data_IF_638529133342
#
_entry.id   IF_638529133342
#
_cell.length_a   1.000
_cell.length_b   1.000
_cell.length_c   1.000
_cell.angle_alpha   90.00
_cell.angle_beta   90.00
_cell.angle_gamma   90.00
#
_symmetry.space_group_name_H-M   'P 1'
#
loop_
_entity.id
_entity.type
_entity.pdbx_description
1 polymer ?
#
# COMPACT_ATOMS: atom_id res chain seq x y z
N UNK A 1 20.64 -8.97 33.99
CA UNK A 1 21.15 -9.06 32.52
C UNK A 1 22.04 -8.68 32.05
N UNK A 2 23.13 -8.71 31.87
CA UNK A 2 23.95 -7.80 31.05
C UNK A 2 23.76 -7.56 29.59
N UNK A 3 23.24 -6.10 29.44
CA UNK A 3 23.33 -5.69 27.79
C UNK A 3 23.83 -5.83 27.10
N UNK A 4 23.57 -6.94 26.01
CA UNK A 4 24.77 -7.36 24.90
C UNK A 4 25.01 -6.29 23.83
N UNK A 5 24.06 -5.32 23.64
CA UNK A 5 24.33 -4.60 22.60
C UNK A 5 25.67 -3.28 23.16
N UNK A 6 26.00 -3.29 24.02
CA UNK A 6 26.67 -2.14 24.74
C UNK A 6 27.96 -2.97 25.18
N UNK A 7 29.28 -2.49 24.81
CA UNK A 7 30.50 -2.69 25.22
C UNK A 7 30.78 -2.38 26.21
N UNK A 8 32.27 -2.39 26.93
CA UNK A 8 32.73 -1.82 28.39
C UNK A 8 32.46 -0.73 29.10
N UNK A 9 32.71 0.25 27.85
CA UNK A 9 32.60 1.26 28.28
C UNK A 9 31.20 2.01 27.90
N UNK A 10 30.17 1.47 27.33
CA UNK A 10 28.88 2.05 27.34
C UNK A 10 28.49 2.24 26.03
N UNK A 11 29.03 1.94 25.04
CA UNK A 11 28.97 2.38 23.35
C UNK A 11 28.12 1.28 23.09
N UNK A 12 27.60 1.71 21.78
CA UNK A 12 26.90 0.93 21.00
C UNK A 12 27.72 -0.25 20.19
N UNK A 13 27.54 -1.68 19.94
CA UNK A 13 27.97 -2.20 19.54
C UNK A 13 27.51 -3.39 18.83
N UNK A 14 27.61 -3.91 17.98
CA UNK A 14 26.81 -5.27 17.55
C UNK A 14 27.09 -6.59 17.77
N UNK A 15 26.23 -7.25 18.19
CA UNK A 15 26.77 -8.67 19.03
C UNK A 15 27.48 -9.60 17.75
N UNK A 16 28.55 -10.06 18.31
CA UNK A 16 29.64 -11.07 17.22
C UNK A 16 28.55 -12.48 17.80
N UNK A 17 28.10 -13.06 16.39
CA UNK A 17 27.54 -14.20 16.60
C UNK A 17 27.92 -15.60 15.28
N UNK A 18 29.11 -14.93 15.23
CA UNK A 18 30.08 -16.28 14.36
C UNK A 18 29.86 -17.93 14.90
N UNK A 19 30.44 -17.99 16.82
CA UNK A 19 30.24 -19.23 17.08
C UNK A 19 28.98 -19.75 17.69
N UNK A 20 28.15 -18.84 17.33
CA UNK A 20 26.72 -19.57 17.56
C UNK A 20 26.37 -20.29 16.42
N UNK A 21 26.13 -21.36 16.79
CA UNK A 21 25.39 -22.41 15.65
C UNK A 21 24.08 -21.81 15.07
N UNK A 22 24.04 -22.71 13.74
CA UNK A 22 22.87 -22.17 12.76
C UNK A 22 21.61 -23.51 13.29
N UNK A 23 19.99 -22.37 13.77
CA UNK A 23 19.34 -23.35 13.71
C UNK A 23 18.33 -22.60 13.26
N UNK A 24 17.09 -23.45 12.64
CA UNK A 24 15.66 -22.86 12.21
C UNK A 24 15.35 -22.02 13.25
N UNK A 25 14.83 -20.48 12.47
CA UNK A 25 14.41 -19.90 13.91
C UNK A 25 13.19 -19.46 13.11
N UNK A 26 11.72 -18.94 13.88
CA UNK A 26 11.02 -18.81 13.62
C UNK A 26 10.19 -17.52 14.41
N UNK A 27 10.20 -16.17 14.25
CA UNK A 27 9.05 -15.21 14.83
C UNK A 27 7.76 -14.93 14.05
N UNK A 28 6.81 -14.71 14.99
CA UNK A 28 5.23 -14.18 14.87
C UNK A 28 5.35 -12.88 15.34
N UNK A 29 4.71 -12.10 14.86
CA UNK A 29 4.13 -10.55 15.40
C UNK A 29 3.46 -10.11 14.88
N UNK A 30 2.25 -9.08 15.38
CA UNK A 30 1.05 -8.72 14.94
C UNK A 30 1.36 -7.63 15.19
N UNK A 31 0.21 -6.59 14.38
CA UNK A 31 0.03 -5.29 14.80
C UNK A 31 -1.44 -5.22 14.61
N UNK A 32 -2.68 -3.75 15.24
CA UNK A 32 -3.18 -3.43 14.61
C UNK A 32 -3.75 -2.05 14.38
N UNK A 33 -4.64 -2.35 13.32
CA UNK A 33 -5.12 -0.62 12.35
C UNK A 33 -6.59 -0.62 12.59
N UNK A 34 -6.98 0.45 13.85
CA UNK A 34 -8.24 0.84 13.83
C UNK A 34 -8.61 1.57 13.23
N UNK A 35 -9.33 2.01 12.98
CA UNK A 35 -10.34 3.05 11.90
C UNK A 35 -11.67 3.24 11.95
N UNK A 36 -12.07 4.37 11.25
CA UNK A 36 -14.27 4.38 10.89
C UNK A 36 -14.66 2.81 10.53
N UNK A 37 -15.55 2.40 11.32
CA UNK A 37 -16.41 1.40 10.52
C UNK A 37 -16.80 1.46 8.87
N UNK A 38 -16.78 2.56 8.25
CA UNK A 38 -16.75 3.35 7.08
C UNK A 38 -16.08 2.95 5.90
N UNK A 39 -14.70 3.30 6.60
CA UNK A 39 -13.52 3.39 6.25
C UNK A 39 -13.46 1.87 5.62
N UNK A 40 -13.36 0.60 7.26
CA UNK A 40 -13.51 -1.13 7.12
C UNK A 40 -14.03 -0.98 6.27
N UNK A 41 -15.04 -0.99 5.75
CA UNK A 41 -16.15 -1.38 4.75
C UNK A 41 -15.58 -0.93 3.43
N UNK A 42 -15.16 0.29 3.08
CA UNK A 42 -14.49 0.82 1.68
C UNK A 42 -13.38 -0.25 1.68
N UNK A 43 -13.11 -0.56 2.70
CA UNK A 43 -11.64 -1.31 2.55
C UNK A 43 -11.88 -2.74 2.03
N UNK A 44 -13.12 -3.18 2.42
CA UNK A 44 -13.56 -4.90 2.39
C UNK A 44 -13.96 -4.81 0.90
N UNK A 45 -14.79 -3.93 0.58
CA UNK A 45 -15.43 -3.71 -0.99
C UNK A 45 -14.21 -3.31 -1.77
N UNK A 46 -13.20 -2.62 -1.50
CA UNK A 46 -12.06 -2.55 -2.45
C UNK A 46 -12.80 -1.19 -3.12
N UNK A 47 -13.44 -0.38 -2.50
CA UNK A 47 -13.85 1.04 -3.11
C UNK A 47 -12.98 2.13 -2.39
N UNK A 48 -11.54 1.64 -2.00
CA UNK A 48 -10.72 3.02 -1.90
C UNK A 48 -10.29 3.41 -2.82
N UNK A 49 -9.62 4.89 -3.04
CA UNK A 49 -9.53 5.47 -4.16
C UNK A 49 -7.47 5.20 -5.15
N UNK A 50 -7.07 4.30 -4.17
CA UNK A 50 -5.80 4.28 -4.10
C UNK A 50 -5.48 2.56 -4.54
N UNK A 51 -6.49 2.24 -4.71
CA UNK A 51 -6.67 0.68 -5.49
C UNK A 51 -6.32 -0.32 -4.56
N UNK A 52 -5.69 -1.49 -4.74
CA UNK A 52 -5.73 -2.79 -3.66
C UNK A 52 -4.83 -2.04 -2.75
N UNK A 53 -5.24 -2.02 -1.50
CA UNK A 53 -4.86 -1.38 -0.11
C UNK A 53 -3.82 -2.79 0.55
N UNK A 54 -5.02 -3.48 0.52
CA UNK A 54 -4.33 -4.95 1.51
C UNK A 54 -3.04 -5.85 0.92
N UNK A 55 -3.10 -5.46 -0.92
CA UNK A 55 -1.93 -6.40 -1.19
C UNK A 55 -0.51 -5.80 -1.66
N UNK A 56 -0.86 -3.96 -1.52
CA UNK A 56 0.12 -3.10 -1.43
C UNK A 56 0.65 -3.20 -0.03
N UNK A 57 0.17 -3.38 0.99
CA UNK A 57 0.31 -3.40 2.70
C UNK A 57 1.22 -4.29 2.05
N UNK A 58 0.60 -5.83 2.15
CA UNK A 58 1.56 -7.26 2.01
C UNK A 58 3.03 -6.74 1.27
N UNK A 59 3.01 -6.34 0.20
CA UNK A 59 4.16 -5.93 -0.03
C UNK A 59 5.08 -5.28 0.30
N UNK A 60 4.60 -4.13 0.98
CA UNK A 60 5.48 -3.44 1.64
C UNK A 60 5.93 -4.33 2.89
N UNK A 61 5.04 -4.92 3.83
CA UNK A 61 5.54 -5.97 5.11
C UNK A 61 6.63 -6.47 4.67
N UNK A 62 6.36 -7.52 3.25
CA UNK A 62 7.80 -8.80 2.84
C UNK A 62 9.17 -7.34 2.80
N UNK A 63 8.87 -6.48 1.92
CA UNK A 63 9.67 -5.60 1.49
C UNK A 63 10.79 -5.38 2.82
N UNK A 64 9.93 -4.39 3.90
CA UNK A 64 10.62 -4.13 4.86
C UNK A 64 10.84 -5.14 5.90
N UNK A 65 10.29 -6.27 6.13
CA UNK A 65 11.13 -7.52 6.73
C UNK A 65 12.85 -7.76 6.31
N UNK A 66 12.81 -7.92 5.08
CA UNK A 66 14.35 -7.77 4.22
C UNK A 66 15.10 -6.63 4.21
N UNK A 67 14.67 -6.02 4.78
CA UNK A 67 15.13 -4.76 5.16
C UNK A 67 15.89 -3.77 6.33
N UNK A 68 14.89 -4.92 7.24
CA UNK A 68 15.01 -4.95 8.99
C UNK A 68 16.92 -4.27 9.32
N UNK A 69 17.67 -4.74 8.76
CA UNK A 69 18.92 -4.41 9.17
C UNK A 69 19.50 -2.99 9.04
N UNK A 70 18.74 -2.44 7.55
CA UNK A 70 19.10 -1.24 7.22
C UNK A 70 18.14 -0.01 8.16
N UNK A 71 17.12 -0.58 9.01
CA UNK A 71 15.86 0.23 9.78
C UNK A 71 16.71 0.37 11.38
N UNK A 72 17.32 -0.72 11.92
CA UNK A 72 17.06 -1.17 13.25
C UNK A 72 19.25 -1.62 13.14
N UNK A 73 19.91 0.14 13.76
CA UNK A 73 20.83 -0.03 13.58
C UNK A 73 22.06 -1.00 13.98
N UNK A 74 21.71 -2.19 14.85
CA UNK A 74 22.23 -3.01 15.35
C UNK A 74 21.55 -4.79 15.20
N UNK A 75 20.90 -4.38 14.06
CA UNK A 75 20.48 -5.67 13.55
C UNK A 75 21.30 -6.44 12.59
N UNK A 76 21.75 -7.51 12.67
CA UNK A 76 22.47 -8.02 11.53
C UNK A 76 21.43 -8.37 10.62
N UNK A 77 22.24 -8.64 9.33
CA UNK A 77 21.65 -8.80 7.75
C UNK A 77 21.54 -10.16 7.83
N UNK A 78 20.07 -10.31 7.58
CA UNK A 78 19.86 -12.20 7.70
C UNK A 78 19.10 -12.69 6.26
N UNK A 79 19.66 -13.60 5.89
CA UNK A 79 19.16 -14.20 5.02
C UNK A 79 17.84 -14.97 4.73
N UNK A 80 16.42 -14.38 5.05
CA UNK A 80 15.26 -14.70 4.87
C UNK A 80 14.96 -16.05 4.02
N UNK A 81 14.13 -17.27 5.10
CA UNK A 81 13.65 -18.18 3.81
C UNK A 81 12.40 -18.24 3.76
N UNK A 82 11.75 -17.74 4.45
CA UNK A 82 10.08 -17.26 4.65
C UNK A 82 10.07 -15.76 5.34
N UNK A 83 9.00 -15.12 4.68
CA UNK A 83 7.86 -13.77 5.14
C UNK A 83 6.20 -14.13 5.21
N UNK A 84 5.57 -14.17 5.38
CA UNK A 84 3.99 -13.81 5.38
C UNK A 84 3.41 -13.02 6.31
N UNK A 85 2.83 -11.86 5.31
CA UNK A 85 1.63 -11.11 6.33
C UNK A 85 0.63 -10.82 5.86
N UNK A 86 -0.12 -11.41 6.64
CA UNK A 86 -1.31 -11.93 6.30
C UNK A 86 -2.47 -10.87 7.45
N UNK A 87 -3.88 -10.95 6.78
CA UNK A 87 -4.81 -9.73 7.08
C UNK A 87 -5.97 -10.14 7.65
N UNK A 88 -6.94 -9.83 8.75
CA UNK A 88 -7.81 -10.18 8.92
C UNK A 88 -9.04 -8.87 9.37
N UNK A 89 -10.13 -8.22 8.48
CA UNK A 89 -10.95 -7.40 8.81
C UNK A 89 -12.01 -7.89 10.26
N UNK A 90 -11.58 -7.21 10.82
CA UNK A 90 -12.80 -7.58 11.57
C UNK A 90 -13.60 -6.08 12.13
N UNK A 91 -14.84 -6.36 11.46
CA UNK A 91 -16.19 -5.49 11.38
C UNK A 91 -16.27 -5.30 12.99
N UNK A 92 -16.16 -6.39 13.81
CA UNK A 92 -16.90 -5.46 15.21
C UNK A 92 -16.34 -4.36 15.52
N UNK A 93 -15.35 -5.08 15.60
CA UNK A 93 -13.87 -4.06 16.45
C UNK A 93 -14.05 -2.66 15.68
N UNK A 94 -14.34 -2.44 14.08
CA UNK A 94 -13.46 -1.63 13.09
C UNK A 94 -12.06 -1.53 13.39
N UNK A 95 -11.27 -2.78 12.94
CA UNK A 95 -10.12 -2.99 12.66
C UNK A 95 -9.27 -3.65 11.96
N UNK A 96 -8.13 -3.78 11.01
CA UNK A 96 -7.49 -4.17 10.55
C UNK A 96 -6.30 -5.40 11.53
N UNK A 97 -6.28 -6.47 11.25
CA UNK A 97 -5.41 -7.30 12.29
C UNK A 97 -4.29 -7.39 11.44
N UNK A 98 -3.12 -7.53 11.68
CA UNK A 98 -1.97 -7.82 10.85
C UNK A 98 -1.14 -9.01 11.18
N UNK A 99 -1.13 -10.33 10.50
CA UNK A 99 -0.04 -11.30 11.35
C UNK A 99 0.81 -11.59 10.43
N UNK A 100 2.14 -11.44 11.12
CA UNK A 100 3.50 -11.99 10.23
C UNK A 100 4.20 -12.95 10.84
N UNK A 101 4.87 -13.52 10.38
CA UNK A 101 5.73 -14.66 10.27
C UNK A 101 6.93 -14.13 9.51
N UNK A 102 8.17 -14.64 10.29
CA UNK A 102 9.41 -14.16 9.86
C UNK A 102 10.24 -16.00 9.89
N UNK A 103 10.84 -16.31 8.99
CA UNK A 103 11.52 -17.64 9.12
C UNK A 103 12.65 -17.93 8.52
N UNK A 104 14.12 -18.54 9.25
CA UNK A 104 15.42 -18.62 8.10
C UNK A 104 15.72 -19.83 8.96
N UNK A 105 16.72 -20.07 8.69
CA UNK A 105 18.25 -21.00 9.16
C UNK A 105 19.10 -19.87 9.67
N UNK A 106 19.84 -19.96 11.24
CA UNK A 106 20.75 -18.67 11.26
C UNK A 106 21.50 -18.26 12.85
N UNK A 107 21.96 -17.98 13.12
CA UNK A 107 22.70 -17.61 14.39
C UNK A 107 22.45 -16.57 15.15
N UNK A 108 21.19 -16.21 15.27
CA UNK A 108 20.55 -14.76 15.28
C UNK A 108 19.07 -15.14 15.00
N UNK A 109 18.32 -14.61 16.07
CA UNK A 109 16.53 -14.91 15.87
C UNK A 109 16.58 -13.78 14.85
N UNK A 110 15.01 -13.53 14.63
CA UNK A 110 14.01 -13.15 13.82
C UNK A 110 12.78 -11.98 14.26
N UNK A 111 12.89 -11.77 15.86
CA UNK A 111 12.26 -11.47 16.24
C UNK A 111 11.88 -9.62 15.44
N UNK A 112 13.13 -8.86 15.19
CA UNK A 112 13.18 -7.66 14.67
C UNK A 112 12.57 -7.69 13.67
N UNK A 113 12.75 -8.67 12.42
CA UNK A 113 11.79 -8.98 10.96
C UNK A 113 10.77 -9.11 10.84
N UNK A 114 10.32 -9.23 12.15
CA UNK A 114 8.64 -9.99 12.02
C UNK A 114 7.66 -8.58 12.40
N UNK A 115 8.34 -7.98 13.64
CA UNK A 115 7.90 -6.04 14.11
C UNK A 115 7.74 -5.59 12.93
N UNK A 116 9.15 -5.64 12.62
CA UNK A 116 9.34 -4.65 11.52
C UNK A 116 8.59 -4.09 9.95
N UNK A 117 8.24 -6.09 9.57
CA UNK A 117 6.79 -6.14 8.64
C UNK A 117 5.67 -5.55 9.50
N UNK A 118 5.71 -6.15 10.33
CA UNK A 118 4.09 -5.73 10.90
C UNK A 118 4.06 -4.12 10.90
N UNK A 119 4.78 -3.49 11.57
CA UNK A 119 4.91 -1.36 11.68
C UNK A 119 4.71 -1.77 9.91
N UNK A 120 5.44 -1.82 9.18
CA UNK A 120 5.62 -0.88 8.12
C UNK A 120 4.25 -1.64 6.90
N UNK A 121 3.69 -2.29 7.38
CA UNK A 121 2.43 -3.11 7.16
C UNK A 121 0.93 -2.07 7.09
N UNK A 122 1.61 -1.95 8.30
CA UNK A 122 0.06 -0.73 8.81
C UNK A 122 0.85 0.75 8.79
N UNK A 123 1.77 0.87 8.36
CA UNK A 123 1.84 2.47 8.36
C UNK A 123 1.48 2.11 6.68
N UNK A 124 1.65 1.13 6.07
CA UNK A 124 1.10 1.29 4.26
C UNK A 124 -0.69 1.09 4.42
N UNK A 125 -1.11 0.42 5.20
CA UNK A 125 -2.64 0.88 5.76
C UNK A 125 -2.97 2.25 5.83
N UNK A 126 -2.76 2.84 6.34
CA UNK A 126 -2.69 3.96 6.91
C UNK A 126 -2.52 4.89 5.46
N UNK A 127 -1.16 5.22 4.97
CA UNK A 127 -1.18 5.84 3.73
C UNK A 127 -2.04 5.59 2.76
N UNK A 128 -2.62 4.65 2.61
CA UNK A 128 -3.57 4.33 1.55
C UNK A 128 -5.12 4.22 2.01
N UNK A 129 -5.12 4.60 3.39
CA UNK A 129 -6.44 5.17 4.16
C UNK A 129 -6.88 6.82 4.66
N UNK A 130 -5.72 7.32 4.45
CA UNK A 130 -5.04 8.77 5.17
C UNK A 130 -6.39 9.79 4.48
N UNK A 131 -6.65 9.36 3.11
CA UNK A 131 -7.42 10.51 2.08
C UNK A 131 -8.83 10.49 2.53
N UNK A 132 -9.27 9.11 3.19
CA UNK A 132 -10.79 9.06 3.98
C UNK A 132 -10.84 8.98 5.07
N UNK A 133 -9.82 9.16 5.84
CA UNK A 133 -10.15 8.37 7.79
C UNK A 133 -8.61 8.86 7.85
N UNK A 134 -8.05 10.03 8.53
CA UNK A 134 -6.98 10.92 9.35
C UNK A 134 -7.14 10.16 10.74
N UNK A 135 -7.87 9.67 11.00
CA UNK A 135 -8.38 9.23 12.30
C UNK A 135 -7.77 7.82 13.05
N UNK A 136 -7.40 7.19 11.67
CA UNK A 136 -6.31 5.79 12.09
C UNK A 136 -5.57 5.71 12.73
N UNK A 137 -5.60 4.71 13.89
CA UNK A 137 -4.34 4.22 14.95
C UNK A 137 -3.98 3.20 14.74
N UNK A 138 -2.47 3.10 14.24
CA UNK A 138 -1.66 1.94 14.53
C UNK A 138 -1.15 1.42 15.74
N UNK A 139 -1.58 0.32 16.51
CA UNK A 139 -1.21 0.02 18.01
C UNK A 139 -0.80 -1.68 17.92
N UNK A 140 -0.57 -2.48 18.99
CA UNK A 140 -0.53 -3.50 19.09
C UNK A 140 0.27 -4.13 18.36
N UNK A 141 1.55 -3.47 17.65
CA UNK A 141 2.87 -3.81 17.24
C UNK A 141 3.54 -4.83 18.53
N UNK A 142 3.48 -6.20 18.49
CA UNK A 142 3.88 -7.14 19.08
C UNK A 142 4.53 -8.40 19.03
N UNK A 143 5.50 -8.81 19.60
CA UNK A 143 5.70 -10.46 19.22
C UNK A 143 4.90 -11.29 20.05
N UNK A 144 4.27 -12.32 19.13
CA UNK A 144 3.54 -13.50 19.67
C UNK A 144 3.97 -14.35 20.36
N UNK A 145 5.11 -15.07 19.02
CA UNK A 145 5.93 -15.82 19.67
C UNK A 145 7.12 -15.80 18.59
N UNK A 146 8.46 -16.97 19.29
CA UNK A 146 9.58 -17.01 18.79
C UNK A 146 10.24 -18.05 18.87
N UNK A 147 10.53 -19.07 17.85
CA UNK A 147 11.05 -20.20 18.40
C UNK A 147 12.46 -20.69 17.84
N UNK A 148 13.09 -21.47 18.28
CA UNK A 148 14.93 -21.35 18.20
C UNK A 148 15.85 -20.13 19.00
N UNK A 149 16.99 -21.03 18.91
CA UNK A 149 18.41 -20.37 19.72
C UNK A 149 18.09 -20.74 21.15
N UNK A 150 19.43 -20.15 21.59
CA UNK A 150 19.73 -20.31 23.06
C UNK A 150 18.73 -19.99 24.07
N UNK A 151 17.78 -18.84 23.93
CA UNK A 151 16.73 -18.27 24.63
C UNK A 151 15.71 -19.40 24.62
N UNK A 152 15.47 -20.56 23.89
CA UNK A 152 14.37 -21.31 23.96
C UNK A 152 13.10 -20.45 23.23
N UNK A 153 12.27 -21.52 23.38
CA UNK A 153 10.92 -20.80 22.26
C UNK A 153 10.05 -19.89 23.46
N UNK A 154 9.20 -18.98 23.10
CA UNK A 154 8.82 -17.90 23.60
C UNK A 154 7.23 -17.54 22.86
N UNK A 155 6.85 -17.78 24.09
CA UNK A 155 4.93 -17.58 23.55
C UNK A 155 4.69 -16.14 24.52
N UNK A 156 3.75 -15.13 23.66
CA UNK A 156 3.12 -13.88 24.47
C UNK A 156 1.97 -15.06 25.41
N UNK A 157 1.91 -14.83 26.50
CA UNK A 157 1.04 -15.16 27.86
C UNK A 157 -0.08 -14.56 27.27
N UNK A 158 -1.35 -15.17 27.11
CA UNK A 158 -3.07 -14.80 26.88
C UNK A 158 -3.43 -13.86 27.97
N UNK A 159 -3.52 -12.67 27.89
CA UNK A 159 -4.01 -11.78 28.78
C UNK A 159 -5.16 -11.94 28.99
N UNK A 160 -5.96 -13.22 28.92
CA UNK A 160 -7.17 -13.77 29.17
C UNK A 160 -6.87 -14.58 30.46
N UNK A 161 -6.03 -15.32 30.32
CA UNK A 161 -5.64 -16.14 31.28
C UNK A 161 -4.83 -15.39 32.59
N UNK A 162 -4.63 -14.05 32.60
CA UNK A 162 -4.57 -13.52 33.51
C UNK A 162 -5.18 -13.15 34.71
N UNK A 163 -6.89 -12.32 33.66
CA UNK A 163 -8.07 -12.23 34.32
C UNK A 163 -8.59 -13.46 35.37
N UNK A 164 -8.50 -14.57 34.89
CA UNK A 164 -9.45 -15.95 35.86
C UNK A 164 -9.20 -15.84 37.26
N UNK A 165 -7.87 -14.75 37.72
CA UNK A 165 -8.14 -14.95 39.39
C UNK A 165 -9.00 -14.22 40.14
N UNK A 166 -9.74 -13.07 39.20
CA UNK A 166 -10.71 -12.40 39.74
C UNK A 166 -12.62 -12.31 38.99
N UNK A 167 -13.05 -12.49 39.37
CA UNK A 167 -14.77 -12.18 38.96
C UNK A 167 -15.07 -13.33 38.31
N UNK A 168 -16.22 -14.45 38.84
CA UNK A 168 -17.49 -14.48 38.93
C UNK A 168 -18.27 -13.76 37.80
N UNK A 169 -18.54 -14.38 37.00
CA UNK A 169 -20.34 -14.80 35.81
C UNK A 169 -21.67 -14.39 36.72
N UNK A 170 -22.01 -13.81 36.18
CA UNK A 170 -23.24 -14.89 35.43
C UNK A 170 -23.79 -14.46 34.24
N UNK A 171 -24.10 -15.28 33.14
CA UNK A 171 -25.63 -15.73 32.21
C UNK A 171 -26.49 -14.86 31.58
N UNK A 172 -26.23 -15.50 30.94
CA UNK A 172 -27.26 -15.57 29.51
C UNK A 172 -28.60 -14.64 29.24
N UNK A 173 -29.02 -14.70 28.35
CA UNK A 173 -29.42 -14.92 27.19
C UNK A 173 -29.64 -14.49 25.31
N UNK A 174 -30.06 -15.51 24.33
CA UNK A 174 -30.85 -14.87 23.55
C UNK A 174 -31.89 -15.73 23.72
N UNK A 175 -32.63 -15.26 22.44
CA UNK A 175 -33.42 -16.05 21.34
C UNK A 175 -33.28 -15.69 20.04
N UNK A 176 -33.40 -16.72 19.13
CA UNK A 176 -33.77 -16.66 18.04
C UNK A 176 -35.62 -16.75 17.52
N UNK A 177 -35.49 -16.04 16.24
CA UNK A 177 -36.01 -16.34 14.83
C UNK A 177 -36.81 -15.68 13.63
N UNK A 178 -36.47 -15.85 12.34
CA UNK A 178 -37.17 -16.54 11.71
C UNK A 178 -37.88 -15.31 10.20
N UNK A 179 -37.37 -15.13 9.21
CA UNK A 179 -37.90 -14.46 8.14
C UNK A 179 -39.05 -14.94 8.07
N UNK A 180 -40.19 -14.15 6.61
CA UNK A 180 -39.56 -14.65 5.35
C UNK A 180 -40.24 -13.53 4.09
N UNK A 181 -39.30 -13.86 2.69
CA UNK A 181 -40.03 -14.38 1.50
C UNK A 181 -40.82 -12.63 1.06
N UNK A 182 -39.71 -13.04 -0.26
CA UNK A 182 -40.00 -12.53 -1.93
C UNK A 182 -40.12 -11.36 -2.60
N UNK A 183 -38.76 -11.45 -3.59
CA UNK A 183 -39.39 -11.04 -4.90
C UNK A 183 -39.37 -9.78 -6.07
N UNK A 184 -38.40 -9.54 -6.46
CA UNK A 184 -38.80 -9.12 -7.86
C UNK A 184 -37.48 -7.89 -8.36
N UNK A 185 -36.27 -8.69 -8.65
CA UNK A 185 -36.34 -8.53 -10.76
C UNK A 185 -36.03 -7.27 -11.28
N UNK A 186 -35.05 -7.14 -11.47
CA UNK A 186 -34.22 -6.41 -12.92
C UNK A 186 -32.75 -6.10 -13.00
N UNK A 187 -32.38 -7.12 -14.46
CA UNK A 187 -31.24 -6.60 -14.57
C UNK A 187 -31.23 -6.52 -16.17
N UNK A 188 -30.37 -6.11 -17.02
CA UNK A 188 -28.99 -5.29 -17.08
C UNK A 188 -29.21 -4.40 -18.01
N UNK A 189 -28.05 -3.22 -17.74
CA UNK A 189 -27.49 -2.48 -19.09
C UNK A 189 -26.05 -2.68 -19.09
N UNK A 190 -25.49 -3.15 -20.40
CA UNK A 190 -24.38 -3.21 -20.63
C UNK A 190 -24.03 -1.98 -21.64
N UNK A 191 -22.44 -1.90 -21.14
CA UNK A 191 -21.58 -0.64 -21.64
C UNK A 191 -20.68 -1.42 -22.38
N UNK A 192 -20.40 -1.31 -23.69
CA UNK A 192 -19.96 -2.07 -24.74
C UNK A 192 -18.35 -1.15 -25.06
N UNK A 193 -17.36 -1.98 -24.84
CA UNK A 193 -16.22 -1.80 -25.05
C UNK A 193 -15.60 -1.30 -26.34
N UNK A 194 -15.14 -0.51 -26.47
CA UNK A 194 -14.68 0.22 -28.08
C UNK A 194 -13.38 0.22 -28.22
N UNK A 195 -12.13 -0.47 -28.89
CA UNK A 195 -11.41 -0.55 -29.21
C UNK A 195 -11.32 0.33 -30.49
N UNK A 196 -10.51 1.00 -30.84
CA UNK A 196 -10.29 1.83 -31.85
C UNK A 196 -8.99 1.64 -32.15
N UNK A 197 -8.84 1.33 -33.71
CA UNK A 197 -7.87 1.22 -34.77
C UNK A 197 -6.56 1.68 -34.80
N UNK A 198 -5.34 1.66 -35.12
CA UNK A 198 -4.56 2.84 -35.15
C UNK A 198 -4.08 3.49 -37.05
N UNK A 199 -3.80 4.86 -36.28
CA UNK A 199 -4.39 5.58 -37.62
C UNK A 199 -3.44 5.42 -38.58
N UNK A 200 -3.59 6.04 -40.06
CA UNK A 200 -2.75 5.93 -41.19
C UNK A 200 -1.81 7.23 -41.22
N UNK A 201 -0.55 6.61 -41.94
CA UNK A 201 0.62 7.66 -41.90
C UNK A 201 0.57 8.58 -43.03
N UNK A 202 0.46 9.63 -42.25
CA UNK A 202 0.58 10.78 -43.19
C UNK A 202 0.28 12.11 -42.82
N UNK A 203 -0.36 12.35 -41.65
CA UNK A 203 -1.16 13.63 -40.79
C UNK A 203 0.06 14.08 -39.67
N UNK A 204 0.41 15.08 -39.76
CA UNK A 204 1.63 16.21 -38.35
C UNK A 204 1.17 16.28 -37.45
N UNK A 205 0.28 14.61 -36.61
CA UNK A 205 -0.48 14.30 -35.63
C UNK A 205 0.30 14.01 -34.36
N UNK A 206 -0.42 14.71 -33.46
CA UNK A 206 0.38 14.10 -32.08
C UNK A 206 -0.87 13.36 -31.17
N UNK A 207 -0.58 12.58 -30.48
CA UNK A 207 -1.28 11.86 -29.73
C UNK A 207 -1.21 12.34 -27.79
N UNK A 208 -2.75 12.69 -27.75
CA UNK A 208 -3.01 13.43 -26.01
C UNK A 208 -3.22 11.89 -25.61
N UNK A 209 -2.86 11.78 -23.90
CA UNK A 209 -2.85 10.86 -23.15
C UNK A 209 -4.05 11.39 -21.75
N UNK A 210 -4.64 11.21 -21.21
CA UNK A 210 -4.93 11.81 -20.12
C UNK A 210 -4.79 10.15 -19.17
N UNK A 211 -4.40 10.21 -18.27
CA UNK A 211 -4.03 9.37 -16.84
C UNK A 211 -4.61 9.82 -15.84
N UNK A 212 -4.91 8.34 -15.03
CA UNK A 212 -5.43 8.09 -13.67
C UNK A 212 -6.70 9.21 -13.10
N UNK A 213 -6.51 10.29 -12.50
CA UNK A 213 -7.60 10.69 -12.07
C UNK A 213 -8.15 12.33 -12.72
N UNK A 214 -7.03 13.04 -14.23
CA UNK A 214 -7.58 13.14 -15.17
C UNK A 214 -7.82 12.98 -15.61
N UNK A 215 -7.89 11.77 -16.11
CA UNK A 215 -9.19 10.96 -17.13
C UNK A 215 -10.65 10.50 -16.61
N UNK A 216 -10.78 10.71 -15.72
CA UNK A 216 -12.09 10.34 -14.44
C UNK A 216 -12.58 12.21 -14.74
N UNK A 217 -11.78 13.16 -14.27
CA UNK A 217 -12.33 14.42 -14.24
C UNK A 217 -13.11 14.49 -15.91
N UNK A 218 -12.23 14.49 -17.14
CA UNK A 218 -12.43 14.90 -17.92
C UNK A 218 -13.32 14.30 -18.87
N UNK A 219 -13.53 13.24 -18.27
CA UNK A 219 -14.37 12.18 -19.10
C UNK A 219 -13.77 11.46 -20.34
N UNK A 220 -12.38 11.97 -20.89
CA UNK A 220 -11.32 11.94 -22.33
C UNK A 220 -10.47 10.65 -21.78
N UNK A 221 -10.42 9.54 -23.07
CA UNK A 221 -9.07 8.68 -22.41
C UNK A 221 -7.66 9.31 -23.38
N UNK A 222 -7.84 9.86 -24.49
CA UNK A 222 -7.21 10.40 -25.49
C UNK A 222 -7.79 11.02 -26.60
N UNK A 223 -7.07 11.96 -27.47
CA UNK A 223 -7.61 12.90 -28.53
C UNK A 223 -6.24 12.97 -29.12
N UNK A 224 -6.32 12.92 -30.59
CA UNK A 224 -5.49 13.42 -31.72
C UNK A 224 -5.32 14.63 -32.07
N UNK A 225 -4.46 15.62 -32.23
CA UNK A 225 -4.39 16.91 -32.43
C UNK A 225 -3.42 17.05 -33.79
N UNK A 226 -3.52 17.85 -34.77
CA UNK A 226 -2.54 18.24 -35.71
C UNK A 226 -2.20 19.48 -35.15
N UNK A 227 -0.46 19.18 -35.38
CA UNK A 227 0.37 20.05 -35.23
C UNK A 227 0.20 21.80 -35.41
N UNK A 228 0.05 21.72 -36.65
CA UNK A 228 -0.38 22.93 -37.74
C UNK A 228 -1.17 23.35 -36.90
N UNK A 229 -2.29 22.87 -35.99
CA UNK A 229 -3.14 23.87 -34.84
C UNK A 229 -2.87 24.80 -33.90
N UNK A 230 -1.40 24.26 -33.34
CA UNK A 230 -1.24 24.59 -32.57
C UNK A 230 -0.23 25.90 -32.82
N UNK A 231 -0.69 27.15 -31.81
CA UNK A 231 0.20 28.38 -32.01
C UNK A 231 1.76 28.41 -32.03
N UNK A 232 2.28 27.36 -31.18
CA UNK A 232 3.40 26.93 -31.02
C UNK A 232 3.63 25.41 -31.18
N UNK A 233 4.65 24.88 -31.36
CA UNK A 233 5.03 23.28 -31.49
C UNK A 233 5.42 22.86 -30.30
N UNK A 234 5.08 23.15 -29.17
CA UNK A 234 5.55 22.92 -27.52
C UNK A 234 4.81 22.01 -26.45
N UNK A 235 5.15 21.69 -25.73
CA UNK A 235 4.11 20.92 -24.78
C UNK A 235 2.94 22.27 -24.21
N UNK A 236 3.48 23.23 -23.87
CA UNK A 236 2.99 24.67 -23.77
C UNK A 236 2.00 25.12 -24.98
N UNK A 237 2.86 25.33 -25.91
CA UNK A 237 1.11 25.35 -27.34
C UNK A 237 0.28 24.54 -27.01
N UNK A 238 0.33 23.30 -27.01
CA UNK A 238 -0.46 21.90 -26.87
C UNK A 238 -1.55 22.37 -25.47
N UNK A 239 -1.09 22.87 -24.18
CA UNK A 239 -1.90 23.02 -23.62
C UNK A 239 -2.69 24.39 -23.38
N UNK A 240 -2.47 24.89 -24.22
CA UNK A 240 -3.13 26.51 -24.69
C UNK A 240 -4.53 26.47 -25.71
N UNK A 241 -3.92 25.69 -26.78
CA UNK A 241 -4.87 25.54 -27.53
C UNK A 241 -6.00 24.46 -27.41
N UNK A 242 -5.60 23.36 -26.42
CA UNK A 242 -6.76 22.47 -25.95
C UNK A 242 -7.42 22.98 -24.57
N UNK A 243 -6.40 24.32 -23.97
CA UNK A 243 -7.62 25.05 -22.64
C UNK A 243 -9.03 25.77 -23.83
N UNK A 244 -8.42 26.48 -24.93
CA UNK A 244 -9.39 27.51 -26.42
C UNK A 244 -10.39 26.60 -26.57
N UNK A 245 -9.81 25.18 -26.85
CA UNK A 245 -11.03 24.26 -27.47
C UNK A 245 -12.09 23.59 -26.40
N UNK A 246 -11.93 23.40 -25.17
CA UNK A 246 -12.32 22.78 -24.44
C UNK A 246 -12.38 23.66 -23.41
N UNK A 247 -12.82 24.22 -22.11
CA UNK A 247 -12.37 24.79 -20.91
C UNK A 247 -11.78 24.01 -19.80
N UNK A 248 -12.61 22.73 -19.82
CA UNK A 248 -12.27 21.91 -19.05
C UNK A 248 -11.65 21.28 -18.87
N UNK A 249 -9.76 21.66 -20.13
CA UNK A 249 -8.76 21.16 -20.88
C UNK A 249 -8.22 22.30 -20.10
N UNK A 250 -8.30 23.50 -19.67
CA UNK A 250 -7.69 24.55 -18.50
C UNK A 250 -7.11 23.64 -17.11
N UNK A 251 -7.51 22.62 -16.64
CA UNK A 251 -7.27 21.94 -15.70
C UNK A 251 -5.49 21.04 -16.06
N UNK A 252 -5.17 21.18 -17.59
CA UNK A 252 -3.75 20.92 -18.02
C UNK A 252 -2.91 22.50 -17.16
N UNK A 253 -3.31 22.94 -17.27
CA UNK A 253 -2.43 24.19 -16.61
C UNK A 253 -1.84 24.33 -15.43
N UNK A 254 -2.43 23.56 -14.01
CA UNK A 254 -2.41 23.42 -13.65
C UNK A 254 -0.61 22.63 -12.84
N UNK A 255 0.29 23.56 -11.95
CA UNK A 255 1.40 23.44 -11.54
C UNK A 255 1.40 22.21 -11.19
N UNK A 256 0.96 21.03 -10.85
CA UNK A 256 0.99 19.75 -10.28
C UNK A 256 0.43 18.66 -11.37
N UNK A 257 -0.18 19.16 -12.46
CA UNK A 257 -0.40 17.89 -13.33
C UNK A 257 1.48 17.93 -14.34
N UNK A 258 1.74 17.13 -14.12
CA UNK A 258 2.95 16.41 -14.84
C UNK A 258 3.08 15.83 -16.71
N UNK A 259 3.79 16.35 -17.17
CA UNK A 259 3.92 15.72 -18.61
C UNK A 259 4.75 14.54 -19.17
N UNK A 260 4.69 13.97 -19.95
CA UNK A 260 5.52 13.15 -20.59
C UNK A 260 5.35 12.97 -22.11
N UNK A 261 6.16 12.94 -22.99
CA UNK A 261 6.43 12.80 -24.50
C UNK A 261 6.99 11.50 -24.65
N UNK A 262 6.55 11.02 -25.27
CA UNK A 262 7.10 9.40 -25.49
C UNK A 262 7.83 8.46 -24.60
N UNK A 263 7.36 8.88 -22.75
CA UNK A 263 7.55 8.45 -21.63
C UNK A 263 8.67 8.92 -21.28
N UNK A 264 9.19 10.17 -21.47
CA UNK A 264 10.07 11.38 -21.55
C UNK A 264 9.53 11.99 -20.12
N UNK A 265 10.03 12.82 -19.45
CA UNK A 265 9.64 13.34 -18.44
C UNK A 265 9.77 14.94 -18.15
N UNK A 266 8.90 15.87 -19.27
CA UNK A 266 9.21 17.02 -19.91
C UNK A 266 8.43 18.25 -19.23
N UNK A 267 9.18 19.58 -19.47
CA UNK A 267 8.53 20.64 -19.45
C UNK A 267 7.36 21.36 -20.50
N UNK A 268 6.90 22.35 -20.26
CA UNK A 268 5.96 22.84 -21.29
C UNK A 268 7.25 23.90 -22.38
N UNK A 269 7.88 24.09 -22.40
CA UNK A 269 9.00 24.55 -23.37
C UNK A 269 9.54 23.18 -24.50
N UNK A 270 9.22 21.92 -23.75
CA UNK A 270 9.85 20.64 -24.83
C UNK A 270 8.77 20.76 -26.29
N UNK A 271 10.05 21.18 -27.24
CA UNK A 271 9.07 21.07 -28.83
C UNK A 271 8.54 19.43 -28.89
N UNK A 272 7.51 19.75 -29.76
CA UNK A 272 6.35 18.18 -29.87
C UNK A 272 6.71 18.17 -31.91
N UNK A 273 7.08 16.79 -32.17
CA UNK A 273 7.02 16.38 -33.94
C UNK A 273 5.93 15.49 -34.20
N UNK A 274 5.87 15.05 -35.56
CA UNK A 274 4.64 14.19 -35.81
C UNK A 274 4.96 12.91 -34.69
N UNK A 275 3.49 12.28 -34.65
CA UNK A 275 3.90 10.95 -33.73
C UNK A 275 3.98 10.77 -32.33
N UNK A 276 3.85 12.05 -31.97
CA UNK A 276 4.43 11.87 -30.19
C UNK A 276 3.13 11.83 -29.79
N UNK A 277 3.60 10.84 -28.64
CA UNK A 277 2.59 10.55 -27.38
C UNK A 277 2.57 11.75 -26.47
N UNK A 278 1.68 12.07 -25.86
CA UNK A 278 1.99 13.34 -24.90
C UNK A 278 1.29 13.23 -23.87
N UNK A 279 1.59 12.77 -23.01
CA UNK A 279 0.65 12.15 -22.02
C UNK A 279 0.57 13.14 -20.41
N UNK A 280 -0.56 13.22 -20.38
CA UNK A 280 -0.60 14.06 -18.84
C UNK A 280 -1.51 13.46 -17.71
N UNK A 281 -0.91 13.61 -16.60
CA UNK A 281 -1.36 13.04 -15.49
C UNK A 281 -0.82 13.92 -14.12
N UNK A 282 -1.58 13.36 -13.12
CA UNK A 282 -1.13 14.34 -11.45
C UNK A 282 0.02 13.74 -11.14
N UNK A 283 0.50 14.39 -10.23
CA UNK A 283 2.14 13.68 -9.58
C UNK A 283 1.80 12.74 -8.53
N UNK A 284 2.46 11.07 -9.04
CA UNK A 284 1.86 10.40 -8.60
C UNK A 284 2.64 10.43 -7.23
N UNK A 285 2.54 9.83 -6.26
CA UNK A 285 3.10 9.61 -4.95
C UNK A 285 3.53 8.16 -4.56
N UNK A 286 4.40 7.79 -5.87
CA UNK A 286 5.32 6.35 -5.80
C UNK A 286 6.36 6.34 -7.05
N UNK A 287 7.17 6.07 -6.43
CA UNK A 287 8.61 5.92 -7.70
C UNK A 287 8.94 7.11 -8.68
#
# INVERSE_FOLDING_TARGET
>A
MSLTHLNARGEAHMVDVADKQETRREARASARVSMLPATLALLAEGGLPKGDVLATARIAGIQAAKRTHELIPLCHALMLSKVTVDFTLDSANSCVEIQVLCRLNGRTGVEMEALTAASVAALTLYDMCKAVDKGIVIGDIQLETKTGGKSGDWQRPDEAAAVEQTSVEPSRSEPSRSEPSRAATAEPIEATAGQAAPAAPGDATVRVLFLAELRERLDLDSLALNLTTLSEATVGGLKRTLALRDPQLEALNDTRVLCAVNQDMVRDDHPLNAGDEVAFFPPVTGG
#
